data_IF_755062912942
#
_entry.id   IF_755062912942
#
_cell.length_a   1.000
_cell.length_b   1.000
_cell.length_c   1.000
_cell.angle_alpha   90.00
_cell.angle_beta   90.00
_cell.angle_gamma   90.00
#
_symmetry.space_group_name_H-M   'P 1'
#
loop_
_entity.id
_entity.type
_entity.pdbx_description
1 polymer ?
#
# COMPACT_ATOMS: atom_id res chain seq x y z
N UNK A 1 11.31 0.94 10.08
CA UNK A 1 9.80 0.19 8.94
C UNK A 1 10.67 -0.98 7.87
N UNK A 2 12.04 -1.08 7.62
CA UNK A 2 12.53 -2.02 6.75
C UNK A 2 12.68 -3.68 6.88
N UNK A 3 12.97 -3.47 8.12
CA UNK A 3 12.55 -5.21 8.72
C UNK A 3 11.24 -5.73 8.71
N UNK A 4 10.08 -5.05 8.88
CA UNK A 4 8.95 -5.44 8.90
C UNK A 4 8.30 -6.34 7.34
N UNK A 5 8.89 -5.89 6.60
CA UNK A 5 8.47 -6.51 5.15
C UNK A 5 9.66 -7.66 4.38
N UNK A 6 10.99 -7.43 5.19
CA UNK A 6 11.78 -8.65 5.25
C UNK A 6 11.83 -9.82 5.80
N UNK A 7 10.59 -9.93 6.94
CA UNK A 7 10.42 -10.82 8.17
C UNK A 7 8.71 -11.46 7.65
N UNK A 8 8.25 -10.55 6.82
CA UNK A 8 6.70 -10.98 6.48
C UNK A 8 5.75 -10.94 7.59
N UNK A 9 6.23 -10.29 8.58
CA UNK A 9 4.76 -10.32 10.09
C UNK A 9 3.77 -9.26 10.04
N UNK A 10 2.78 -9.78 9.41
CA UNK A 10 1.56 -8.83 8.64
C UNK A 10 0.98 -9.00 10.58
N UNK A 11 1.45 -9.38 11.44
CA UNK A 11 0.83 -9.65 12.82
C UNK A 11 2.00 -7.77 13.31
N UNK A 12 2.80 -7.74 13.20
CA UNK A 12 3.60 -6.29 13.24
C UNK A 12 2.42 -5.39 12.38
N UNK A 13 2.18 -5.38 11.51
CA UNK A 13 1.33 -4.04 10.76
C UNK A 13 0.01 -4.12 11.32
N UNK A 14 -0.71 -5.02 12.15
CA UNK A 14 -1.64 -5.19 12.55
C UNK A 14 -1.66 -4.36 14.14
N UNK A 15 -0.47 -4.44 14.68
CA UNK A 15 -0.18 -3.93 15.54
C UNK A 15 0.13 -2.11 15.90
N UNK A 16 0.80 -2.08 14.56
CA UNK A 16 1.41 -0.53 14.52
C UNK A 16 0.03 -0.16 13.79
N UNK A 17 -0.70 -0.35 12.93
CA UNK A 17 -1.54 0.13 12.66
C UNK A 17 -2.87 0.29 13.47
N UNK A 18 -2.79 -0.62 14.80
CA UNK A 18 -3.92 -0.88 15.54
C UNK A 18 -3.84 0.28 16.67
N UNK A 19 -2.50 0.86 16.89
CA UNK A 19 -1.59 1.74 17.88
C UNK A 19 -2.07 3.19 17.74
N UNK A 20 -2.43 3.27 16.23
CA UNK A 20 -2.25 4.53 16.24
C UNK A 20 -3.49 5.45 15.54
N UNK A 21 -4.34 6.48 15.33
CA UNK A 21 -5.55 7.14 15.50
C UNK A 21 -6.10 7.02 13.84
N UNK A 22 -6.91 6.98 13.71
CA UNK A 22 -8.03 6.61 12.28
C UNK A 22 -6.28 7.32 11.03
N UNK A 23 -6.36 8.97 11.38
CA UNK A 23 -6.08 9.78 10.16
C UNK A 23 -4.28 9.64 10.50
N UNK A 24 -3.73 9.43 11.35
CA UNK A 24 -2.65 9.04 11.27
C UNK A 24 -2.28 7.76 10.36
N UNK A 25 -2.88 6.68 10.76
CA UNK A 25 -2.63 5.36 9.68
C UNK A 25 -2.63 5.82 8.30
N UNK A 26 -3.53 6.84 8.11
CA UNK A 26 -3.71 6.95 6.61
C UNK A 26 -2.76 8.16 6.22
N UNK A 27 -1.77 8.60 7.21
CA UNK A 27 -0.99 9.70 6.99
C UNK A 27 0.25 8.98 6.58
N UNK A 28 0.55 7.67 7.49
CA UNK A 28 1.70 6.94 7.50
C UNK A 28 1.95 6.18 5.99
N UNK A 29 0.69 6.46 5.30
CA UNK A 29 0.78 5.65 3.82
C UNK A 29 1.06 6.24 2.85
N UNK A 30 1.10 7.60 2.88
CA UNK A 30 1.77 8.56 2.60
C UNK A 30 3.09 9.19 2.72
N UNK A 31 4.19 9.15 3.69
CA UNK A 31 5.85 8.66 3.86
C UNK A 31 6.07 8.30 2.24
N UNK A 32 7.68 8.62 2.65
CA UNK A 32 8.56 8.19 1.66
C UNK A 32 8.90 6.98 1.51
N UNK A 33 9.18 6.42 3.33
CA UNK A 33 9.45 5.04 3.96
C UNK A 33 8.91 4.27 3.07
N UNK A 34 7.31 4.19 3.35
CA UNK A 34 6.23 3.45 3.07
C UNK A 34 6.10 3.12 1.60
N UNK A 35 6.09 4.21 1.09
CA UNK A 35 6.50 4.03 -0.56
C UNK A 35 7.66 3.61 -0.76
N UNK A 36 8.76 3.74 -0.33
CA UNK A 36 10.09 2.73 -0.41
C UNK A 36 9.25 1.17 -0.91
N UNK A 37 8.82 0.77 0.77
CA UNK A 37 8.79 -0.69 1.09
C UNK A 37 7.49 -1.15 0.12
N UNK A 38 6.55 -0.34 -0.34
CA UNK A 38 5.56 -0.90 -0.66
C UNK A 38 6.34 -1.36 -2.55
N UNK A 39 7.28 -0.38 -2.99
CA UNK A 39 8.48 -1.02 -4.23
C UNK A 39 8.72 -1.93 -3.79
N UNK A 40 9.70 -2.16 -2.81
CA UNK A 40 10.27 -3.29 -2.43
C UNK A 40 9.39 -4.74 -2.50
N UNK A 41 8.36 -4.42 -1.85
CA UNK A 41 7.25 -5.32 -1.55
C UNK A 41 7.24 -6.06 -2.94
N UNK A 42 6.49 -5.02 -3.89
CA UNK A 42 6.48 -5.34 -5.68
C UNK A 42 7.48 -6.24 -6.00
N UNK A 43 8.71 -5.15 -5.92
CA UNK A 43 9.75 -6.15 -6.34
C UNK A 43 10.26 -7.81 -5.75
N UNK A 44 9.69 -7.98 -4.29
CA UNK A 44 10.02 -9.45 -4.16
C UNK A 44 8.55 -10.64 -3.70
N UNK A 45 7.79 -9.78 -4.98
CA UNK A 45 6.28 -10.67 -4.19
C UNK A 45 5.66 -10.76 -3.23
N UNK A 46 5.80 -9.83 -2.40
CA UNK A 46 5.12 -9.64 -1.09
C UNK A 46 3.80 -9.31 -1.09
N UNK A 47 2.95 -8.58 -2.24
CA UNK A 47 1.85 -7.44 -2.25
C UNK A 47 1.01 -8.29 -1.44
N UNK A 48 1.05 -9.17 -0.55
CA UNK A 48 -0.16 -9.61 0.36
C UNK A 48 0.45 -8.56 1.48
N UNK A 49 1.62 -8.12 2.09
CA UNK A 49 1.99 -7.26 2.78
C UNK A 49 1.69 -5.87 2.96
N UNK A 50 1.22 -5.39 1.16
CA UNK A 50 1.00 -4.19 1.12
C UNK A 50 -0.70 -4.42 1.18
N UNK A 51 -0.82 -5.29 0.92
CA UNK A 51 -2.85 -5.33 0.63
C UNK A 51 -2.88 -5.20 2.43
N UNK A 52 -2.39 -5.89 3.52
CA UNK A 52 -2.58 -5.60 4.89
C UNK A 52 -2.51 -4.44 5.36
N UNK A 53 -1.83 -3.42 4.70
CA UNK A 53 -1.11 -1.98 5.05
C UNK A 53 -2.63 -1.26 4.71
N UNK A 54 -2.83 -1.65 3.30
CA UNK A 54 -3.85 -0.96 2.78
C UNK A 54 -5.41 -0.87 3.88
N UNK A 55 -5.89 -2.34 4.34
CA UNK A 55 -6.96 -2.69 5.14
C UNK A 55 -6.80 -2.12 6.45
N UNK A 56 -5.53 -2.26 6.88
CA UNK A 56 -5.31 -1.75 8.00
C UNK A 56 -5.64 -0.32 7.95
N UNK A 57 -5.21 0.22 7.44
CA UNK A 57 -5.14 1.88 7.34
C UNK A 57 -6.44 2.25 7.25
N UNK A 58 -7.77 1.57 6.49
CA UNK A 58 -8.94 1.46 6.55
C UNK A 58 -9.09 2.50 5.68
N UNK A 59 -8.54 3.02 4.72
CA UNK A 59 -8.62 3.80 3.61
C UNK A 59 -10.29 4.19 3.07
N UNK A 60 -10.42 5.14 2.77
CA UNK A 60 -11.38 5.63 1.97
C UNK A 60 -11.40 5.63 0.49
N UNK A 61 -12.50 5.47 -0.47
CA UNK A 61 -11.95 5.51 -2.28
C UNK A 61 -11.03 6.49 -2.41
N UNK A 62 -11.28 7.74 -1.85
CA UNK A 62 -10.56 9.15 -2.16
C UNK A 62 -9.26 8.85 -1.77
N UNK A 63 -9.05 8.10 -0.50
CA UNK A 63 -7.67 8.21 0.00
C UNK A 63 -6.95 7.30 -0.80
N UNK A 64 -7.60 6.65 -1.32
CA UNK A 64 -6.76 5.36 -2.35
C UNK A 64 -6.18 6.08 -3.58
N UNK A 65 -7.02 6.80 -4.14
CA UNK A 65 -7.33 7.02 -5.37
C UNK A 65 -5.97 8.27 -5.28
N UNK A 66 -5.67 9.01 -4.17
CA UNK A 66 -4.90 9.95 -3.86
C UNK A 66 -3.83 8.98 -3.73
N UNK A 67 -3.56 7.58 -2.98
CA UNK A 67 -2.11 7.34 -2.66
C UNK A 67 -1.79 6.46 -3.76
N UNK A 68 -2.51 5.98 -4.60
CA UNK A 68 -2.04 5.27 -5.94
C UNK A 68 -1.77 6.84 -7.10
N UNK A 69 -1.89 7.79 -7.14
CA UNK A 69 -1.79 8.95 -7.36
C UNK A 69 -0.25 9.47 -6.72
N UNK A 70 0.11 9.37 -5.35
CA UNK A 70 1.01 9.57 -4.70
C UNK A 70 2.40 8.80 -5.40
N UNK A 71 2.21 7.37 -5.30
CA UNK A 71 2.60 6.05 -5.39
C UNK A 71 3.41 6.39 -7.16
N UNK A 72 2.96 6.49 -8.10
CA UNK A 72 2.68 7.02 -9.01
C UNK A 72 3.61 8.16 -9.69
N UNK A 73 3.37 8.94 -8.91
CA UNK A 73 4.00 10.13 -8.47
C UNK A 73 5.85 9.59 -7.82
N UNK A 74 5.37 9.61 -7.31
CA UNK A 74 7.09 8.51 -6.17
C UNK A 74 7.60 7.72 -7.12
N UNK A 75 7.57 6.60 -8.41
CA UNK A 75 7.80 6.11 -8.87
C UNK A 75 8.51 6.63 -10.13
N UNK A 76 8.00 7.53 -11.25
CA UNK A 76 7.94 8.94 -11.49
C UNK A 76 9.10 9.54 -11.33
N UNK A 77 9.89 10.10 -9.85
CA UNK A 77 10.20 10.46 -9.13
C UNK A 77 11.70 9.94 -9.10
N UNK A 78 11.61 8.35 -8.74
CA UNK A 78 12.89 7.13 -8.68
C UNK A 78 12.50 7.01 -10.25
N UNK A 79 12.56 7.19 -11.44
CA UNK A 79 13.05 7.01 -12.79
C UNK A 79 12.47 5.58 -13.23
N UNK A 80 11.74 4.86 -12.61
CA UNK A 80 11.62 3.57 -12.99
C UNK A 80 10.14 3.43 -13.14
N UNK A 81 9.07 4.57 -13.40
CA UNK A 81 7.79 4.03 -13.89
C UNK A 81 7.36 3.66 -15.35
N UNK A 82 7.91 3.82 -16.13
CA UNK A 82 7.79 3.26 -17.48
C UNK A 82 8.13 1.93 -17.52
N UNK A 83 9.51 1.50 -17.41
CA UNK A 83 9.66 0.26 -16.93
C UNK A 83 8.75 -0.75 -16.22
N UNK A 84 8.08 -0.47 -15.31
CA UNK A 84 7.30 -1.36 -14.14
C UNK A 84 5.90 -0.77 -14.40
N UNK A 85 4.95 -0.21 -15.20
CA UNK A 85 3.57 -0.17 -16.23
C UNK A 85 3.88 -1.34 -16.88
N UNK A 86 4.64 -1.81 -17.22
CA UNK A 86 4.55 -2.88 -18.70
C UNK A 86 4.28 -4.85 -17.80
N UNK A 87 4.68 -4.28 -16.47
CA UNK A 87 4.85 -5.43 -15.65
C UNK A 87 3.56 -5.95 -15.07
N UNK A 88 3.00 -7.32 -15.44
CA UNK A 88 1.73 -7.73 -14.55
C UNK A 88 1.97 -7.52 -13.00
N UNK A 89 2.62 -7.46 -12.36
CA UNK A 89 2.86 -7.91 -10.65
C UNK A 89 1.85 -5.99 -10.37
N UNK A 90 2.65 -5.43 -11.13
CA UNK A 90 2.58 -3.71 -10.90
C UNK A 90 0.85 -3.21 -11.27
N UNK A 91 0.55 -4.27 -12.47
CA UNK A 91 -1.16 -3.84 -12.39
C UNK A 91 -1.55 -4.33 -10.81
N UNK A 92 -1.27 -5.63 -10.94
CA UNK A 92 -1.76 -6.31 -9.75
C UNK A 92 -1.95 -5.45 -8.58
N UNK A 93 -0.67 -5.09 -8.16
CA UNK A 93 -0.36 -3.89 -7.01
C UNK A 93 -1.57 -2.96 -7.75
N UNK A 94 -1.48 -2.01 -8.62
CA UNK A 94 -2.40 -1.09 -8.66
C UNK A 94 -3.82 -1.13 -8.08
N UNK A 95 -4.20 -2.39 -8.78
CA UNK A 95 -5.64 -2.76 -8.29
C UNK A 95 -6.15 -3.27 -7.81
N UNK A 96 -4.98 -2.99 -6.24
CA UNK A 96 -5.48 -3.60 -5.57
C UNK A 96 -5.68 -1.60 -4.78
N UNK A 97 -5.45 -0.80 -4.82
CA UNK A 97 -5.92 0.38 -4.69
C UNK A 97 -7.35 0.52 -4.85
N UNK A 98 -7.91 0.28 -6.52
CA UNK A 98 -9.07 0.04 -6.79
C UNK A 98 -9.97 -1.05 -6.18
N UNK A 99 -9.40 -2.19 -5.37
CA UNK A 99 -10.58 -2.93 -4.69
C UNK A 99 -11.16 -1.87 -3.75
N UNK A 100 -12.68 -2.14 -4.44
CA UNK A 100 -13.67 -1.29 -3.49
C UNK A 100 -13.63 -2.07 -1.84
N UNK A 101 -13.55 -1.55 -0.89
CA UNK A 101 -14.76 -2.21 0.13
C UNK A 101 -16.17 -2.19 -0.42
N UNK A 102 -16.24 -3.37 -1.11
CA UNK A 102 -17.72 -3.53 -1.11
C UNK A 102 -18.31 -3.73 0.78
N UNK A 103 -19.55 -2.74 0.73
CA UNK A 103 -19.63 -2.74 2.43
C UNK A 103 -20.53 -3.90 2.25
N UNK A 104 -20.28 -5.22 2.86
CA UNK A 104 -20.91 -6.10 2.97
C UNK A 104 -22.34 -5.51 3.61
N UNK A 105 -23.20 -5.12 2.69
CA UNK A 105 -25.22 -4.71 2.90
C UNK A 105 -25.09 -6.13 3.97
N UNK A 106 -25.60 -5.67 5.36
CA UNK A 106 -25.99 -6.29 6.34
C UNK A 106 -27.69 -6.77 5.17
N UNK A 107 -28.32 -7.87 5.12
CA UNK A 107 -29.57 -8.20 5.29
C UNK A 107 -30.06 -9.29 5.98
#
# INVERSE_FOLDING_TARGET
MDLFFEFEDSKCVQILFGSLEATDRVTLLFEGDVLELFHGSIRMHKLHMSDVCLREAALTTDDRESLKETFMAYLNYIGIMEIQCLNQKWNRFLESFDDKVDAISDT
#
